data_IF_836742999990
#
_entry.id   IF_836742999990
#
_cell.length_a   1.000
_cell.length_b   1.000
_cell.length_c   1.000
_cell.angle_alpha   90.00
_cell.angle_beta   90.00
_cell.angle_gamma   90.00
#
_symmetry.space_group_name_H-M   'P 1'
#
loop_
_entity.id
_entity.type
_entity.pdbx_description
1 polymer ?
#
# COMPACT_ATOMS: atom_id res chain seq x y z
N UNK A 1 -11.77 -28.68 -11.44
CA UNK A 1 -11.78 -27.76 -12.65
C UNK A 1 -10.55 -26.73 -12.35
N UNK A 2 -9.86 -26.56 -13.43
CA UNK A 2 -8.72 -25.85 -12.91
C UNK A 2 -8.90 -24.34 -12.73
N UNK A 3 -10.00 -23.63 -13.26
CA UNK A 3 -10.16 -22.44 -13.50
C UNK A 3 -11.20 -21.91 -12.08
N UNK A 4 -11.46 -22.79 -11.62
CA UNK A 4 -12.26 -23.05 -10.46
C UNK A 4 -11.55 -22.94 -9.44
N UNK A 5 -10.70 -23.73 -9.44
CA UNK A 5 -9.53 -24.47 -8.30
C UNK A 5 -8.84 -23.24 -7.96
N UNK A 6 -8.30 -22.13 -9.49
CA UNK A 6 -7.35 -21.39 -9.16
C UNK A 6 -8.04 -20.00 -8.90
N UNK A 7 -9.47 -19.69 -8.89
CA UNK A 7 -10.15 -18.87 -8.43
C UNK A 7 -10.80 -19.00 -6.88
N UNK A 8 -10.47 -19.85 -6.36
CA UNK A 8 -10.52 -20.17 -4.99
C UNK A 8 -8.91 -19.90 -3.94
N UNK A 9 -8.20 -20.11 -5.27
CA UNK A 9 -6.49 -20.34 -4.45
C UNK A 9 -6.72 -18.97 -4.72
N UNK A 10 -6.75 -17.69 -5.15
CA UNK A 10 -6.78 -16.46 -5.53
C UNK A 10 -7.92 -15.15 -4.90
N UNK A 11 -8.70 -15.87 -4.33
CA UNK A 11 -9.87 -15.13 -3.82
C UNK A 11 -9.54 -13.61 -3.36
N UNK A 12 -8.57 -13.51 -2.49
CA UNK A 12 -7.43 -12.67 -2.17
C UNK A 12 -6.89 -11.30 -2.82
N UNK A 13 -7.22 -11.59 -3.89
CA UNK A 13 -6.26 -10.77 -5.32
C UNK A 13 -7.29 -9.43 -4.97
N UNK A 14 -8.38 -8.98 -4.76
CA UNK A 14 -9.46 -7.79 -5.20
C UNK A 14 -10.09 -7.18 -3.88
N UNK A 15 -9.83 -5.94 -3.73
CA UNK A 15 -9.85 -5.36 -2.54
C UNK A 15 -11.25 -4.31 -2.82
N UNK A 16 -12.07 -4.00 -1.47
CA UNK A 16 -13.53 -3.53 -1.95
C UNK A 16 -13.03 -2.25 -1.58
N UNK A 17 -12.67 -1.37 -1.78
CA UNK A 17 -12.65 -0.23 -1.35
C UNK A 17 -14.37 0.70 -1.10
N UNK A 18 -14.83 1.34 -0.18
CA UNK A 18 -15.89 1.90 0.10
C UNK A 18 -15.93 3.52 0.16
N UNK A 19 -16.76 4.65 -0.30
CA UNK A 19 -16.93 5.81 -0.63
C UNK A 19 -18.41 5.98 -0.76
N UNK A 20 -18.76 6.89 0.19
CA UNK A 20 -20.12 7.47 -0.47
C UNK A 20 -21.05 6.56 -0.59
N UNK A 21 -21.14 5.19 0.25
CA UNK A 21 -22.19 4.66 0.23
C UNK A 21 -22.07 3.10 -0.98
N UNK A 22 -20.80 3.48 -1.34
CA UNK A 22 -20.72 2.71 -2.60
C UNK A 22 -19.44 2.05 -2.38
N UNK A 23 -19.51 0.52 -3.10
CA UNK A 23 -18.02 -0.52 -2.94
C UNK A 23 -17.33 -0.08 -3.94
N UNK A 24 -16.29 -0.31 -4.33
CA UNK A 24 -15.20 -0.21 -5.90
C UNK A 24 -14.76 -1.35 -5.69
N UNK A 25 -14.74 -2.11 -7.06
CA UNK A 25 -13.24 -3.13 -7.10
C UNK A 25 -11.89 -1.79 -6.83
N UNK A 26 -11.24 -2.06 -6.67
CA UNK A 26 -9.68 -1.72 -6.31
C UNK A 26 -8.66 -2.82 -6.90
N UNK A 27 -7.99 -2.20 -7.53
CA UNK A 27 -7.07 -3.08 -8.45
C UNK A 27 -5.51 -2.79 -8.02
N UNK A 28 -4.99 -3.16 -7.51
CA UNK A 28 -3.56 -3.07 -6.68
C UNK A 28 -2.86 -2.11 -7.31
N UNK A 29 -2.32 -2.19 -8.95
CA UNK A 29 -1.70 -1.27 -9.32
C UNK A 29 -2.45 0.16 -9.33
N UNK A 30 -3.44 0.51 -9.27
CA UNK A 30 -4.46 1.35 -9.13
C UNK A 30 -3.63 2.45 -7.87
N UNK A 31 -3.17 1.31 -6.69
CA UNK A 31 -3.28 1.76 -5.71
C UNK A 31 -1.92 2.54 -5.07
N UNK A 32 -1.77 3.75 -4.51
CA UNK A 32 -0.63 4.13 -4.35
C UNK A 32 0.42 4.09 -2.53
N UNK A 33 -0.93 4.39 -1.94
CA UNK A 33 -1.04 3.48 -0.53
C UNK A 33 -2.01 2.92 0.13
N UNK A 34 -1.50 2.35 1.16
CA UNK A 34 -2.63 2.17 2.38
C UNK A 34 -2.31 2.33 3.44
N UNK A 35 -3.31 3.10 4.46
CA UNK A 35 -2.84 3.90 5.22
C UNK A 35 -3.52 3.93 6.54
N UNK A 36 -3.15 4.07 7.78
CA UNK A 36 -4.54 3.73 8.71
C UNK A 36 -4.56 5.47 9.22
N UNK A 37 -5.52 5.71 9.79
CA UNK A 37 -5.84 7.24 10.10
C UNK A 37 -7.30 6.85 10.89
N UNK A 38 -7.32 7.83 12.04
CA UNK A 38 -8.69 7.77 12.71
C UNK A 38 -9.36 6.38 13.07
N UNK A 39 -8.33 5.25 13.24
CA UNK A 39 -8.54 3.96 13.47
C UNK A 39 -9.42 3.28 12.01
N UNK A 40 -9.39 3.54 10.90
CA UNK A 40 -9.47 3.24 9.88
C UNK A 40 -8.96 2.89 9.14
N UNK A 41 -8.88 2.41 8.17
CA UNK A 41 -7.72 2.01 6.85
C UNK A 41 -8.29 2.49 5.67
N UNK A 42 -7.16 3.00 4.83
CA UNK A 42 -7.29 3.68 3.60
C UNK A 42 -7.03 3.20 2.55
N UNK A 43 -7.48 3.21 1.34
CA UNK A 43 -6.79 3.15 0.01
C UNK A 43 -6.60 4.68 -0.58
N UNK A 44 -5.38 5.18 -0.84
CA UNK A 44 -5.20 6.31 -1.84
C UNK A 44 -4.92 5.62 -3.23
N UNK A 45 -5.41 6.24 -4.07
CA UNK A 45 -5.25 6.00 -5.44
C UNK A 45 -5.25 7.38 -6.34
N UNK A 46 -5.18 7.57 -7.34
CA UNK A 46 -4.40 9.37 -8.09
C UNK A 46 -5.44 9.90 -7.87
N UNK A 47 -6.57 9.91 -7.31
CA UNK A 47 -7.82 11.01 -7.43
C UNK A 47 -8.51 10.90 -6.31
N UNK A 48 -8.49 9.66 -5.81
CA UNK A 48 -9.37 9.14 -4.94
C UNK A 48 -9.21 8.45 -3.44
N UNK A 49 -10.19 8.44 -2.45
CA UNK A 49 -9.41 7.53 -0.85
C UNK A 49 -10.37 6.58 -0.72
N UNK A 50 -10.65 5.64 -0.55
CA UNK A 50 -11.54 4.91 -0.54
C UNK A 50 -11.23 4.15 1.19
N UNK A 51 -12.20 4.24 2.07
CA UNK A 51 -11.85 2.89 3.22
C UNK A 51 -12.06 1.84 3.10
N UNK A 52 -11.19 1.24 3.82
CA UNK A 52 -11.14 -0.42 3.40
C UNK A 52 -11.77 -1.02 4.98
N UNK A 53 -12.47 -2.03 4.75
CA UNK A 53 -12.81 -2.65 5.85
C UNK A 53 -12.29 -3.98 6.51
N UNK A 54 -10.83 -3.49 6.18
CA UNK A 54 -9.95 -4.26 6.67
C UNK A 54 -8.82 -4.03 7.66
N UNK A 55 -8.39 -4.78 8.39
CA UNK A 55 -6.83 -4.52 9.08
C UNK A 55 -6.37 -4.19 7.74
N UNK A 56 -4.59 -3.87 8.73
CA UNK A 56 -3.40 -3.28 7.82
C UNK A 56 -3.02 -4.40 7.50
N UNK A 57 -2.70 -5.29 8.61
CA UNK A 57 -2.17 -6.46 7.99
C UNK A 57 -2.70 -7.27 7.22
N UNK A 58 -3.83 -7.16 7.09
CA UNK A 58 -4.82 -7.95 6.14
C UNK A 58 -4.78 -7.27 4.79
N UNK A 59 -4.33 -6.08 4.60
CA UNK A 59 -3.94 -5.56 3.52
C UNK A 59 -2.63 -6.09 2.77
N UNK A 60 -1.64 -6.19 3.69
CA UNK A 60 -0.76 -6.30 3.26
C UNK A 60 -0.10 -7.59 2.88
N UNK A 61 -0.82 -8.43 3.93
CA UNK A 61 -1.43 -9.76 2.87
C UNK A 61 -1.57 -10.01 1.43
N UNK A 62 -2.90 -9.43 1.32
CA UNK A 62 -3.82 -9.12 -0.25
C UNK A 62 -3.12 -8.62 -1.12
N UNK A 63 -2.06 -7.65 -0.57
CA UNK A 63 -0.94 -7.24 -2.06
C UNK A 63 0.64 -7.50 -2.01
N UNK A 64 0.61 -8.73 -1.10
CA UNK A 64 1.71 -9.53 -0.96
C UNK A 64 2.27 -9.98 -2.53
N UNK A 65 3.46 -10.00 -3.24
CA UNK A 65 3.71 -9.57 -4.82
C UNK A 65 3.46 -9.05 -5.69
N UNK A 66 3.01 -7.71 -5.09
CA UNK A 66 2.03 -6.81 -5.60
C UNK A 66 3.18 -5.37 -5.61
N UNK A 67 4.60 -5.62 -5.02
CA UNK A 67 5.85 -5.15 -5.17
C UNK A 67 5.19 -3.80 -3.71
N UNK A 68 4.09 -3.98 -3.21
CA UNK A 68 3.86 -3.06 -1.68
C UNK A 68 4.93 -3.68 -0.53
N UNK A 69 5.39 -2.02 0.08
CA UNK A 69 6.06 -2.20 1.54
C UNK A 69 6.03 -1.88 2.35
N UNK A 70 5.69 -2.16 3.67
CA UNK A 70 5.39 -1.56 5.34
C UNK A 70 7.01 -0.35 4.89
N UNK A 71 6.01 0.65 5.66
CA UNK A 71 7.07 1.63 5.64
C UNK A 71 6.71 2.31 7.01
N UNK A 72 5.50 1.93 8.24
CA UNK A 72 5.63 2.32 9.37
C UNK A 72 4.62 1.36 9.65
N UNK A 73 4.44 1.66 11.10
CA UNK A 73 3.42 0.42 11.73
C UNK A 73 2.12 0.76 11.07
N UNK A 74 1.65 2.23 10.43
CA UNK A 74 0.40 2.50 9.97
C UNK A 74 0.40 2.58 8.51
N UNK A 75 1.45 1.77 7.69
CA UNK A 75 1.23 2.67 6.12
C UNK A 75 2.73 1.34 5.31
N UNK A 76 1.34 1.00 4.52
CA UNK A 76 2.51 0.57 3.27
C UNK A 76 2.51 1.36 1.95
N UNK A 77 3.45 1.36 1.22
CA UNK A 77 3.01 2.31 0.34
C UNK A 77 3.57 0.91 -1.35
N UNK A 78 3.06 1.59 -2.73
CA UNK A 78 3.20 0.59 -3.94
C UNK A 78 4.44 1.22 -4.59
N UNK A 79 5.49 0.58 -4.48
CA UNK A 79 6.72 0.84 -4.66
C UNK A 79 7.01 1.52 -6.21
N UNK A 80 5.67 0.68 -7.35
CA UNK A 80 6.05 0.96 -8.45
C UNK A 80 5.30 2.30 -8.63
N UNK A 81 4.76 3.27 -7.63
CA UNK A 81 4.26 4.51 -7.72
C UNK A 81 5.21 5.54 -7.24
N UNK A 82 5.92 4.67 -6.37
CA UNK A 82 7.25 6.15 -6.16
C UNK A 82 8.04 6.75 -6.99
N UNK A 83 8.13 8.28 -6.58
CA UNK A 83 8.56 9.16 -7.66
C UNK A 83 9.89 8.96 -7.55
N UNK A 84 10.30 9.30 -5.89
CA UNK A 84 11.83 9.01 -5.96
C UNK A 84 11.78 8.88 -4.20
N UNK A 85 13.09 8.70 -3.54
CA UNK A 85 13.40 8.31 -2.34
C UNK A 85 14.21 8.94 -1.87
N UNK A 86 14.08 10.02 -0.96
CA UNK A 86 15.03 11.16 -0.20
C UNK A 86 16.01 10.46 0.86
N UNK A 87 16.68 10.03 0.86
CA UNK A 87 17.84 9.74 2.02
C UNK A 87 18.53 10.93 2.42
N UNK A 88 18.78 11.99 1.81
CA UNK A 88 19.23 13.06 2.76
C UNK A 88 19.28 12.91 4.39
N UNK A 89 17.37 12.71 4.41
CA UNK A 89 17.40 12.62 6.14
C UNK A 89 18.20 11.54 7.43
N UNK A 90 17.97 12.09 8.37
CA UNK A 90 19.03 11.89 9.51
C UNK A 90 17.82 10.51 9.98
N UNK A 91 18.10 9.14 10.05
CA UNK A 91 16.80 8.30 10.64
C UNK A 91 15.67 8.02 9.80
N UNK A 92 15.56 8.45 8.65
CA UNK A 92 13.75 8.53 7.90
C UNK A 92 14.33 8.47 6.46
N UNK A 93 13.72 8.32 5.77
CA UNK A 93 13.66 8.31 4.37
C UNK A 93 12.55 9.11 3.75
N UNK A 94 12.30 10.28 3.37
CA UNK A 94 11.79 10.80 2.80
C UNK A 94 10.66 10.01 0.92
N UNK A 95 9.55 10.00 1.14
CA UNK A 95 9.19 9.79 -0.53
C UNK A 95 8.12 10.13 -0.88
N UNK A 96 8.48 10.85 -2.12
CA UNK A 96 7.61 10.96 -3.10
C UNK A 96 6.95 10.14 -3.86
N UNK A 97 5.49 9.75 -3.90
CA UNK A 97 4.42 9.22 -4.86
C UNK A 97 4.22 10.07 -6.10
N UNK A 98 3.83 9.36 -7.21
CA UNK A 98 3.89 9.73 -8.38
C UNK A 98 2.05 10.60 -8.17
N UNK A 99 1.67 10.64 -7.63
CA UNK A 99 0.47 11.63 -7.38
C UNK A 99 0.41 12.80 -6.45
N UNK A 100 1.81 12.75 -5.81
CA UNK A 100 1.75 14.29 -5.31
C UNK A 100 2.07 13.82 -3.53
N UNK A 101 1.53 13.07 -3.70
CA UNK A 101 1.88 12.48 -1.95
C UNK A 101 3.34 12.16 -1.45
N UNK A 102 3.77 13.18 0.05
CA UNK A 102 4.55 12.97 0.46
C UNK A 102 4.65 12.27 1.72
N UNK A 103 5.38 11.05 1.91
CA UNK A 103 5.48 10.40 3.29
C UNK A 103 6.66 9.99 3.85
N UNK A 104 6.98 9.21 4.43
CA UNK A 104 8.20 9.06 5.79
C UNK A 104 8.53 7.65 6.07
N UNK A 105 9.31 7.01 5.70
CA UNK A 105 9.57 5.83 6.24
C UNK A 105 9.83 5.99 7.43
N UNK A 106 9.38 4.89 8.49
CA UNK A 106 9.52 5.03 10.07
C UNK A 106 10.90 4.77 9.93
N UNK A 107 12.06 5.19 10.93
CA UNK A 107 13.08 4.64 11.52
C UNK A 107 13.05 3.21 11.60
N UNK A 108 12.02 2.25 12.05
CA UNK A 108 12.08 0.88 12.20
C UNK A 108 11.77 0.55 11.49
N UNK A 109 11.26 1.24 9.95
CA UNK A 109 11.35 -0.07 8.07
C UNK A 109 12.83 0.78 7.43
N UNK A 110 13.83 1.41 8.08
CA UNK A 110 14.87 2.44 6.86
C UNK A 110 15.18 1.21 6.14
N UNK A 111 15.98 0.42 7.51
CA UNK A 111 16.87 -0.49 7.45
C UNK A 111 16.39 -1.73 6.11
N UNK A 112 15.40 -1.96 5.93
CA UNK A 112 14.06 -2.69 5.37
C UNK A 112 14.01 -1.90 3.61
N UNK A 113 14.18 -1.01 3.89
CA UNK A 113 13.37 -0.04 2.85
C UNK A 113 15.25 -0.44 2.04
N UNK A 114 16.19 0.45 2.43
CA UNK A 114 17.94 0.23 2.03
C UNK A 114 17.86 -1.02 1.39
N UNK A 115 17.59 -2.01 2.42
CA UNK A 115 17.62 -3.38 1.64
C UNK A 115 16.62 -3.58 0.16
N UNK A 116 15.58 -3.26 0.26
CA UNK A 116 15.16 -3.53 -1.12
C UNK A 116 15.53 -2.22 -2.04
N UNK A 117 15.96 -1.24 -1.97
CA UNK A 117 16.49 -0.51 -2.87
C UNK A 117 18.38 -1.21 -2.89
N UNK A 118 18.43 -1.84 -2.76
CA UNK A 118 19.95 -2.63 -3.21
C UNK A 118 21.03 -1.73 -2.40
N UNK A 119 20.85 -0.95 -1.05
CA UNK A 119 21.85 0.09 -0.57
C UNK A 119 22.31 -0.76 0.79
#
# INVERSE_FOLDING_TARGET
NEIVRRLSDEPSQILAGFKDGQAAVLEPEHIYRVYAADGKIYAETKNETYSLRLRLYEAEQRLANRSFARISNGELINLKKVKSFDLSFVGTICVSLSNGTVTYVSRRYVSKIKQLLGL
#
